data_IF_159194789982
#
_entry.id   IF_159194789982
#
_cell.length_a   1.000
_cell.length_b   1.000
_cell.length_c   1.000
_cell.angle_alpha   90.00
_cell.angle_beta   90.00
_cell.angle_gamma   90.00
#
_symmetry.space_group_name_H-M   'P 1'
#
loop_
_entity.id
_entity.type
_entity.pdbx_description
1 polymer ?
#
# COMPACT_ATOMS: atom_id res chain seq x y z
N UNK A 1 -6.04 -36.13 -6.02
CA UNK A 1 -4.38 -35.71 -6.14
C UNK A 1 -5.00 -34.15 -4.97
N UNK A 2 -3.47 -33.98 -4.38
CA UNK A 2 -3.40 -32.33 -4.05
C UNK A 2 -3.71 -31.42 -4.29
N UNK A 3 -4.64 -30.09 -4.43
CA UNK A 3 -4.91 -29.16 -5.07
C UNK A 3 -3.83 -28.34 -5.01
N UNK A 4 -3.30 -28.05 -6.41
CA UNK A 4 -2.24 -26.82 -6.16
C UNK A 4 -2.87 -25.54 -5.18
N UNK A 5 -3.55 -24.65 -5.55
CA UNK A 5 -4.41 -23.67 -5.27
C UNK A 5 -6.02 -23.73 -4.52
N UNK A 6 -5.64 -23.33 -3.43
CA UNK A 6 -7.37 -23.21 -2.62
C UNK A 6 -7.67 -21.82 -2.94
N UNK A 7 -9.04 -21.57 -3.25
CA UNK A 7 -9.97 -20.26 -3.52
C UNK A 7 -10.72 -20.21 -2.26
N UNK A 8 -10.59 -19.38 -1.56
CA UNK A 8 -11.62 -19.15 -0.36
C UNK A 8 -12.55 -17.96 -0.35
N UNK A 9 -13.92 -18.64 -0.15
CA UNK A 9 -14.38 -17.34 -0.22
C UNK A 9 -15.34 -17.57 1.21
N UNK A 10 -15.14 -16.58 1.89
CA UNK A 10 -16.25 -16.13 2.65
C UNK A 10 -17.46 -15.78 2.13
N UNK A 11 -18.96 -16.42 2.73
CA UNK A 11 -19.75 -16.09 2.70
C UNK A 11 -20.92 -15.88 3.67
N UNK A 12 -21.02 -14.35 3.50
CA UNK A 12 -22.26 -13.69 4.91
C UNK A 12 -23.34 -13.12 4.40
N UNK A 13 -24.79 -13.47 3.61
CA UNK A 13 -25.69 -12.50 3.18
C UNK A 13 -25.42 -12.25 1.79
N UNK A 14 -24.79 -12.89 1.40
CA UNK A 14 -24.41 -12.19 -0.65
C UNK A 14 -25.32 -12.85 -1.54
N UNK A 15 -26.59 -13.42 -1.01
CA UNK A 15 -27.56 -14.32 -2.57
C UNK A 15 -27.41 -13.76 -3.80
N UNK A 16 -27.30 -12.29 -3.49
CA UNK A 16 -27.10 -11.61 -4.98
C UNK A 16 -26.15 -11.63 -5.99
N UNK A 17 -24.99 -11.66 -5.69
CA UNK A 17 -24.34 -12.25 -6.01
C UNK A 17 -22.96 -13.22 -6.06
N UNK A 18 -23.90 -14.01 -5.11
CA UNK A 18 -22.66 -15.38 -4.94
C UNK A 18 -22.70 -16.05 -6.65
N UNK A 19 -23.81 -16.30 -6.90
CA UNK A 19 -23.96 -17.16 -8.30
C UNK A 19 -22.89 -16.72 -9.26
N UNK A 20 -22.93 -15.06 -9.34
CA UNK A 20 -21.36 -15.01 -10.33
C UNK A 20 -20.64 -15.45 -9.81
N UNK A 21 -20.47 -14.84 -8.67
CA UNK A 21 -18.97 -14.90 -8.06
C UNK A 21 -18.35 -16.81 -7.91
N UNK A 22 -19.11 -17.15 -7.62
CA UNK A 22 -18.86 -19.20 -7.57
C UNK A 22 -19.06 -19.07 -9.44
N UNK A 23 -19.66 -19.30 -10.32
CA UNK A 23 -19.58 -19.47 -11.47
C UNK A 23 -17.78 -18.79 -12.42
N UNK A 24 -17.98 -17.80 -12.05
CA UNK A 24 -16.13 -17.02 -12.55
C UNK A 24 -15.65 -17.92 -11.95
N UNK A 25 -15.18 -18.72 -10.71
CA UNK A 25 -14.17 -19.42 -10.00
C UNK A 25 -14.38 -20.65 -10.68
N UNK A 26 -15.71 -21.74 -10.95
CA UNK A 26 -15.62 -23.11 -11.37
C UNK A 26 -15.28 -22.80 -12.56
N UNK A 27 -15.74 -21.86 -13.44
CA UNK A 27 -15.42 -21.38 -15.48
C UNK A 27 -13.40 -21.36 -15.59
N UNK A 28 -12.88 -21.31 -14.21
CA UNK A 28 -11.27 -21.17 -14.18
C UNK A 28 -10.63 -22.29 -15.47
N UNK A 29 -9.62 -21.86 -16.12
CA UNK A 29 -9.17 -22.67 -17.08
C UNK A 29 -8.05 -23.67 -16.39
N UNK A 30 -7.55 -23.36 -15.89
CA UNK A 30 -6.84 -24.07 -14.57
C UNK A 30 -7.45 -25.18 -13.63
N UNK A 31 -7.40 -26.60 -13.55
CA UNK A 31 -8.18 -27.62 -13.24
C UNK A 31 -7.47 -28.05 -11.85
N UNK A 32 -6.41 -27.78 -11.45
CA UNK A 32 -5.42 -28.73 -10.09
C UNK A 32 -6.04 -27.72 -8.98
N UNK A 33 -7.30 -27.05 -8.55
CA UNK A 33 -7.75 -26.40 -7.38
C UNK A 33 -8.81 -26.82 -6.86
N UNK A 34 -9.20 -26.51 -5.65
CA UNK A 34 -10.16 -26.38 -4.89
C UNK A 34 -10.85 -25.17 -4.77
N UNK A 35 -12.44 -24.82 -4.06
CA UNK A 35 -13.30 -24.26 -3.54
C UNK A 35 -13.44 -24.55 -1.92
N UNK A 36 -12.94 -23.62 -0.79
CA UNK A 36 -13.39 -23.51 -0.08
C UNK A 36 -14.62 -22.33 0.38
N UNK A 37 -15.56 -22.55 0.40
CA UNK A 37 -16.87 -21.69 1.03
C UNK A 37 -17.04 -21.65 2.51
N UNK A 38 -16.74 -20.19 2.92
CA UNK A 38 -17.01 -20.64 4.57
C UNK A 38 -18.64 -19.97 4.62
N UNK A 39 -19.58 -20.60 4.76
CA UNK A 39 -21.14 -19.39 5.49
C UNK A 39 -20.45 -19.43 6.62
N UNK A 40 -20.84 -18.15 6.77
CA UNK A 40 -20.81 -17.41 8.26
C UNK A 40 -21.84 -16.98 9.07
N UNK A 41 -22.75 -18.02 9.22
CA UNK A 41 -24.35 -18.07 9.43
C UNK A 41 -25.05 -16.79 8.79
N UNK A 42 -24.83 -17.48 7.07
CA UNK A 42 -26.14 -16.40 6.30
C UNK A 42 -27.73 -16.98 6.08
N UNK A 43 -28.42 -16.10 6.20
CA UNK A 43 -30.18 -16.22 7.13
C UNK A 43 -30.64 -15.64 5.27
N UNK A 44 -30.30 -14.95 4.09
CA UNK A 44 -31.11 -14.70 2.80
C UNK A 44 -30.99 -15.89 2.21
N UNK A 45 -30.57 -17.04 2.40
CA UNK A 45 -30.77 -18.47 1.38
C UNK A 45 -28.77 -18.32 0.41
N UNK A 46 -28.22 -17.46 0.81
CA UNK A 46 -26.80 -17.83 0.36
C UNK A 46 -26.59 -19.71 0.70
N UNK A 47 -26.75 -19.73 1.97
CA UNK A 47 -26.43 -21.38 2.00
C UNK A 47 -27.23 -22.26 1.16
N UNK A 48 -28.37 -22.05 0.65
CA UNK A 48 -28.95 -22.31 -0.23
C UNK A 48 -28.01 -22.84 -1.41
N UNK A 49 -27.68 -21.56 -2.34
CA UNK A 49 -27.51 -21.71 -3.37
C UNK A 49 -26.01 -22.80 -3.16
N UNK A 50 -24.90 -22.37 -1.74
CA UNK A 50 -24.04 -22.94 -1.52
C UNK A 50 -24.02 -24.50 -1.69
N UNK A 51 -24.88 -25.13 -1.14
CA UNK A 51 -25.30 -26.54 -0.98
C UNK A 51 -25.68 -26.77 -2.53
N UNK A 52 -26.19 -26.07 -3.88
CA UNK A 52 -27.05 -26.29 -5.10
C UNK A 52 -25.42 -26.59 -5.53
N UNK A 53 -24.59 -25.51 -5.77
CA UNK A 53 -23.46 -25.54 -6.32
C UNK A 53 -22.19 -26.61 -6.10
N UNK A 54 -22.16 -26.82 -4.57
CA UNK A 54 -21.28 -28.23 -4.32
C UNK A 54 -21.75 -29.72 -4.34
N UNK A 55 -23.41 -29.05 -4.85
CA UNK A 55 -23.61 -30.80 -6.05
C UNK A 55 -23.43 -31.18 -6.98
N UNK A 56 -22.77 -29.96 -7.62
CA UNK A 56 -23.13 -29.50 -9.41
C UNK A 56 -21.26 -29.85 -9.49
N UNK A 57 -20.00 -29.90 -8.63
CA UNK A 57 -18.80 -29.03 -8.75
C UNK A 57 -17.84 -30.22 -6.95
N UNK A 58 -17.88 -31.20 -7.44
CA UNK A 58 -16.82 -31.74 -6.55
C UNK A 58 -16.03 -30.99 -5.84
N UNK A 59 -14.79 -29.66 -6.26
CA UNK A 59 -14.28 -29.07 -6.06
C UNK A 59 -14.34 -28.39 -5.29
N UNK A 60 -15.48 -28.17 -4.87
CA UNK A 60 -16.34 -26.98 -3.64
C UNK A 60 -16.86 -28.13 -2.61
N UNK A 61 -15.97 -27.13 -1.54
CA UNK A 61 -16.63 -27.42 -0.03
C UNK A 61 -16.40 -26.82 0.78
N UNK A 62 -18.01 -26.89 1.37
CA UNK A 62 -18.62 -25.57 1.85
C UNK A 62 -18.33 -26.03 3.73
N UNK A 63 -17.97 -25.15 4.40
CA UNK A 63 -18.37 -25.16 6.02
C UNK A 63 -18.60 -24.36 6.19
N UNK A 64 -19.96 -24.81 7.25
CA UNK A 64 -20.73 -23.66 8.27
C UNK A 64 -19.97 -23.55 9.25
N UNK A 65 -20.44 -22.32 9.98
CA UNK A 65 -19.86 -21.53 10.99
C UNK A 65 -20.63 -20.91 11.10
N UNK A 66 -21.02 -20.90 12.59
CA UNK A 66 -22.07 -19.31 13.47
C UNK A 66 -21.65 -17.84 13.10
N UNK A 67 -22.33 -17.02 12.68
CA UNK A 67 -21.71 -15.59 12.30
C UNK A 67 -20.49 -15.30 13.30
N UNK A 68 -19.51 -14.99 13.09
CA UNK A 68 -18.19 -14.39 13.72
C UNK A 68 -17.23 -13.40 13.09
N UNK A 69 -17.66 -13.01 11.63
CA UNK A 69 -17.29 -12.21 11.03
C UNK A 69 -16.51 -12.41 10.22
N UNK A 70 -15.88 -11.89 9.45
CA UNK A 70 -15.11 -11.76 7.88
C UNK A 70 -13.15 -12.29 8.30
N UNK A 71 -13.02 -11.80 9.01
CA UNK A 71 -11.70 -12.97 10.13
C UNK A 71 -11.38 -13.88 9.62
N UNK A 72 -12.66 -14.19 10.92
CA UNK A 72 -13.25 -15.65 11.14
C UNK A 72 -13.14 -16.48 10.44
N UNK A 73 -13.85 -15.89 9.33
CA UNK A 73 -14.45 -16.70 8.06
C UNK A 73 -13.00 -17.23 7.28
N UNK A 74 -12.26 -16.32 6.87
CA UNK A 74 -10.66 -16.37 6.31
C UNK A 74 -10.15 -17.01 7.12
N UNK A 75 -9.45 -17.26 7.69
CA UNK A 75 -9.01 -18.25 9.10
C UNK A 75 -9.60 -19.27 8.81
N UNK A 76 -10.90 -19.55 9.11
CA UNK A 76 -12.12 -20.82 9.04
C UNK A 76 -11.35 -21.44 7.30
N UNK A 77 -11.09 -20.79 6.26
CA UNK A 77 -10.78 -21.12 4.95
C UNK A 77 -9.15 -21.56 4.99
N UNK A 78 -8.49 -20.92 5.77
CA UNK A 78 -7.23 -21.13 5.74
C UNK A 78 -6.93 -22.30 6.46
N UNK A 79 -7.55 -22.83 7.60
CA UNK A 79 -7.20 -23.93 8.12
C UNK A 79 -8.19 -25.36 7.43
N UNK A 80 -9.32 -25.13 6.49
CA UNK A 80 -9.57 -25.96 6.24
C UNK A 80 -9.01 -26.50 4.46
N UNK A 81 -8.51 -25.03 4.03
CA UNK A 81 -7.26 -25.30 2.62
C UNK A 81 -6.70 -26.68 2.52
N UNK A 82 -6.62 -27.41 1.47
CA UNK A 82 -5.66 -28.60 1.26
C UNK A 82 -4.59 -28.29 0.10
N UNK A 83 -5.08 -26.91 -0.69
CA UNK A 83 -4.04 -26.78 -1.63
C UNK A 83 -2.65 -25.63 -1.22
N UNK A 84 -1.71 -25.87 -1.88
CA UNK A 84 -0.24 -25.67 -1.66
C UNK A 84 -0.24 -23.53 -1.60
N UNK A 85 -0.45 -23.11 -2.30
CA UNK A 85 -0.97 -22.17 -1.93
C UNK A 85 -2.65 -21.63 -1.95
N UNK A 86 -3.00 -19.92 -1.50
CA UNK A 86 -4.23 -19.94 -1.20
C UNK A 86 -4.60 -18.30 -2.07
N UNK A 87 -5.67 -18.68 -2.42
CA UNK A 87 -6.09 -17.54 -2.81
C UNK A 87 -7.35 -16.81 -2.32
N UNK A 88 -7.83 -15.40 -2.31
CA UNK A 88 -8.75 -14.95 -1.19
C UNK A 88 -9.95 -13.91 -2.63
N UNK A 89 -10.64 -14.77 -2.79
CA UNK A 89 -12.06 -14.13 -3.23
C UNK A 89 -13.68 -13.33 -2.61
N UNK A 90 -13.93 -12.21 -2.48
CA UNK A 90 -14.62 -11.94 -1.82
C UNK A 90 -16.08 -12.31 -2.79
N UNK A 91 -16.95 -12.86 -2.02
CA UNK A 91 -18.35 -13.49 -2.52
C UNK A 91 -18.93 -12.86 -3.26
N UNK A 92 -19.06 -11.72 -3.29
CA UNK A 92 -19.56 -10.25 -4.57
C UNK A 92 -18.87 -9.83 -5.65
N UNK A 93 -17.36 -10.71 -5.84
CA UNK A 93 -16.77 -10.28 -6.66
C UNK A 93 -16.43 -11.59 -7.95
N UNK A 94 -15.66 -10.84 -8.66
CA UNK A 94 -15.21 -12.26 -9.69
C UNK A 94 -13.78 -12.60 -9.79
N UNK A 95 -13.38 -13.79 -10.62
CA UNK A 95 -11.65 -13.70 -11.10
C UNK A 95 -12.58 -13.94 -12.71
N UNK A 96 -11.05 -13.12 -13.25
CA UNK A 96 -10.82 -13.15 -14.57
C UNK A 96 -10.62 -14.84 -15.14
N UNK A 97 -11.17 -15.07 -16.15
CA UNK A 97 -11.39 -16.43 -16.82
C UNK A 97 -10.26 -17.75 -16.39
N UNK A 98 -9.00 -16.73 -16.96
CA UNK A 98 -7.37 -17.47 -16.91
C UNK A 98 -6.44 -17.27 -15.48
N UNK A 99 -7.25 -16.45 -14.54
CA UNK A 99 -6.77 -16.10 -13.15
C UNK A 99 -5.78 -17.04 -12.46
N UNK A 100 -6.44 -18.18 -12.23
CA UNK A 100 -5.94 -19.18 -12.07
C UNK A 100 -4.35 -19.63 -12.11
N UNK A 101 -4.88 -20.17 -14.11
CA UNK A 101 -3.45 -20.70 -14.66
C UNK A 101 -2.25 -19.69 -14.81
N UNK A 102 -2.81 -18.22 -15.03
CA UNK A 102 -1.64 -17.40 -14.62
C UNK A 102 -0.90 -17.03 -13.53
N UNK A 103 -1.59 -17.33 -12.87
CA UNK A 103 -1.17 -17.77 -11.06
C UNK A 103 -0.39 -18.61 -11.03
N UNK A 104 -0.64 -19.46 -11.52
CA UNK A 104 0.15 -20.90 -11.29
C UNK A 104 1.28 -20.98 -12.37
N UNK A 105 1.10 -20.17 -13.10
CA UNK A 105 2.72 -20.12 -14.11
C UNK A 105 3.77 -19.66 -13.15
N UNK A 106 3.24 -18.39 -13.21
CA UNK A 106 4.51 -17.62 -11.54
C UNK A 106 5.15 -18.26 -10.38
N UNK A 107 3.89 -19.28 -9.77
CA UNK A 107 4.63 -20.72 -9.14
C UNK A 107 5.49 -21.59 -9.45
N UNK A 108 5.00 -22.04 -10.69
CA UNK A 108 6.11 -23.13 -11.68
C UNK A 108 7.76 -22.48 -11.96
N UNK A 109 7.74 -21.19 -12.05
CA UNK A 109 8.98 -20.52 -13.02
C UNK A 109 8.94 -20.07 -11.73
N UNK A 110 9.04 -19.87 -10.52
CA UNK A 110 9.39 -19.45 -9.62
C UNK A 110 9.27 -20.06 -8.00
N UNK A 111 10.12 -20.95 -8.31
CA UNK A 111 10.18 -22.37 -6.87
C UNK A 111 9.85 -21.52 -5.64
N UNK A 112 9.05 -22.00 -4.91
CA UNK A 112 9.32 -21.49 -2.93
C UNK A 112 9.08 -20.15 -3.18
N UNK A 113 8.59 -19.27 -4.02
CA UNK A 113 8.01 -18.24 -4.04
C UNK A 113 7.18 -18.22 -2.60
N UNK A 114 6.62 -17.43 -1.77
CA UNK A 114 6.20 -17.06 -0.46
C UNK A 114 4.48 -16.12 -0.74
N UNK A 115 4.65 -15.22 -1.75
CA UNK A 115 3.54 -14.29 -1.99
C UNK A 115 3.71 -14.34 -3.25
N UNK A 116 2.50 -13.67 -3.71
CA UNK A 116 2.69 -13.32 -5.23
C UNK A 116 1.44 -11.79 -5.27
N UNK A 117 2.17 -10.71 -4.87
CA UNK A 117 0.84 -9.88 -5.58
C UNK A 117 0.51 -9.07 -6.59
N UNK A 118 -0.62 -9.29 -7.00
CA UNK A 118 -1.07 -8.91 -8.44
C UNK A 118 -2.16 -7.35 -8.08
N UNK A 119 -2.95 -7.64 -9.50
CA UNK A 119 -3.44 -6.28 -9.89
C UNK A 119 -5.13 -6.63 -10.14
N UNK A 120 -5.61 -5.63 -9.91
CA UNK A 120 -7.21 -6.22 -10.33
C UNK A 120 -7.29 -5.53 -11.85
N UNK A 121 -8.34 -5.79 -12.73
CA UNK A 121 -8.77 -5.52 -14.20
C UNK A 121 -9.85 -4.60 -13.55
N UNK A 122 -10.96 -5.07 -14.88
CA UNK A 122 -11.46 -3.38 -14.68
C UNK A 122 -12.26 -3.91 -13.50
N UNK A 123 -13.33 -2.53 -13.19
CA UNK A 123 -14.66 -2.53 -11.88
C UNK A 123 -15.68 -2.69 -12.76
N UNK A 124 -16.43 -3.59 -12.29
CA UNK A 124 -17.75 -4.09 -12.15
C UNK A 124 -18.68 -3.58 -11.65
N UNK A 125 -19.56 -2.25 -12.33
CA UNK A 125 -20.43 -1.20 -11.51
C UNK A 125 -21.83 -1.43 -11.22
N UNK A 126 -22.53 -1.76 -10.06
CA UNK A 126 -24.00 -2.13 -10.38
C UNK A 126 -24.71 -1.10 -10.77
N UNK A 127 -24.71 0.09 -10.82
CA UNK A 127 -25.59 1.31 -11.36
C UNK A 127 -24.01 2.36 -12.07
N UNK A 128 -24.89 3.06 -13.08
CA UNK A 128 -24.55 3.73 -13.71
C UNK A 128 -24.17 5.11 -12.60
N UNK A 129 -24.69 5.25 -11.45
CA UNK A 129 -24.67 6.65 -10.98
C UNK A 129 -23.70 6.49 -9.45
N UNK A 130 -23.03 5.64 -9.68
CA UNK A 130 -22.02 5.06 -8.97
C UNK A 130 -20.81 5.86 -8.81
N UNK A 131 -20.35 6.43 -8.37
CA UNK A 131 -19.07 7.16 -8.25
C UNK A 131 -17.34 6.54 -8.77
N UNK A 132 -17.05 6.50 -9.86
CA UNK A 132 -15.89 5.81 -10.60
C UNK A 132 -14.83 6.04 -10.00
N UNK A 133 -14.21 4.77 -9.77
CA UNK A 133 -12.75 4.71 -8.71
C UNK A 133 -11.88 4.63 -9.89
N UNK A 134 -11.39 5.04 -10.47
CA UNK A 134 -10.85 4.85 -12.29
C UNK A 134 -9.33 5.46 -11.97
N UNK A 135 -8.88 5.09 -10.72
CA UNK A 135 -7.42 5.71 -10.14
C UNK A 135 -7.25 4.89 -8.82
N UNK A 136 -7.57 4.32 -8.35
CA UNK A 136 -7.48 3.78 -6.65
C UNK A 136 -6.46 2.55 -6.77
N UNK A 137 -6.36 1.75 -7.43
CA UNK A 137 -6.24 0.31 -8.13
C UNK A 137 -5.35 0.41 -8.94
N UNK A 138 -5.03 1.39 -9.88
CA UNK A 138 -4.43 1.44 -10.81
C UNK A 138 -2.50 1.58 -10.36
N UNK A 139 -2.39 0.12 -10.84
CA UNK A 139 -0.54 0.54 -10.90
C UNK A 139 0.30 1.04 -12.51
N UNK A 140 0.94 1.73 -12.16
CA UNK A 140 2.00 2.59 -13.75
C UNK A 140 2.96 1.77 -13.61
N UNK A 141 3.59 1.70 -12.21
CA UNK A 141 4.56 0.98 -12.30
C UNK A 141 5.29 -0.45 -12.52
N UNK A 142 6.35 -0.99 -12.71
CA UNK A 142 6.21 -2.43 -12.63
C UNK A 142 7.68 -2.95 -12.11
N UNK A 143 7.09 -4.05 -11.09
CA UNK A 143 7.82 -4.18 -10.26
C UNK A 143 8.62 -5.42 -10.56
N UNK A 144 9.60 -5.85 -11.57
CA UNK A 144 10.36 -7.11 -11.76
C UNK A 144 10.82 -7.83 -11.18
N UNK A 145 10.49 -9.00 -11.02
CA UNK A 145 11.13 -10.19 -10.01
C UNK A 145 10.91 -10.37 -8.72
N UNK A 146 11.57 -10.88 -8.19
CA UNK A 146 11.78 -11.57 -6.85
C UNK A 146 12.60 -11.01 -5.48
N UNK A 147 11.62 -10.10 -4.43
CA UNK A 147 12.63 -9.84 -3.52
C UNK A 147 12.19 -9.84 -2.23
N UNK A 148 12.57 -9.53 -1.30
CA UNK A 148 12.02 -9.04 0.25
C UNK A 148 10.91 -8.24 -0.03
N UNK A 149 10.08 -8.64 0.75
CA UNK A 149 8.74 -8.31 0.86
C UNK A 149 8.88 -6.65 1.13
N UNK A 150 9.47 -6.45 2.33
CA UNK A 150 9.72 -4.78 2.74
C UNK A 150 10.15 -4.01 2.03
N UNK A 151 10.96 -4.81 0.95
CA UNK A 151 11.02 -3.45 -0.22
C UNK A 151 10.53 -3.29 -0.92
N UNK A 152 9.45 -4.19 -1.48
CA UNK A 152 8.79 -4.12 -2.51
C UNK A 152 7.47 -3.22 -2.00
N UNK A 153 7.42 -3.08 -0.77
CA UNK A 153 6.21 -2.73 0.40
C UNK A 153 6.82 -1.18 0.12
N UNK A 154 8.08 -0.99 0.42
CA UNK A 154 8.69 0.33 0.52
C UNK A 154 8.54 1.27 -1.13
N UNK A 155 9.37 0.80 -2.14
CA UNK A 155 8.84 0.91 -3.45
C UNK A 155 7.56 1.25 -3.47
N UNK A 156 5.83 0.13 -3.35
CA UNK A 156 4.76 0.57 -3.86
C UNK A 156 4.17 1.83 -2.89
N UNK A 157 5.24 1.73 -2.22
CA UNK A 157 4.37 3.25 -0.98
C UNK A 157 4.95 4.21 -1.32
N UNK A 158 6.57 4.60 -1.92
CA UNK A 158 7.19 5.51 -2.40
C UNK A 158 6.33 5.99 -3.67
N UNK A 159 5.43 4.61 -4.66
CA UNK A 159 4.62 5.43 -5.34
C UNK A 159 3.29 5.22 -5.48
N UNK A 160 2.90 5.06 -4.48
CA UNK A 160 1.61 5.57 -3.44
C UNK A 160 0.92 4.46 -4.52
N UNK A 161 1.00 3.49 -4.69
CA UNK A 161 0.07 1.98 -5.72
C UNK A 161 0.47 0.78 -5.08
N UNK A 162 0.56 0.89 -3.23
CA UNK A 162 0.17 -0.43 -2.32
C UNK A 162 -1.21 0.26 -1.79
N UNK A 163 -1.82 -1.55 -2.21
CA UNK A 163 -2.79 -1.62 -2.21
C UNK A 163 -3.33 -2.81 -0.98
N UNK A 164 -4.11 -2.22 0.49
CA UNK A 164 -4.32 -3.23 1.35
C UNK A 164 -5.04 -4.32 1.22
N UNK A 165 -5.11 -5.49 -0.07
CA UNK A 165 -5.89 -6.24 -0.13
C UNK A 165 -5.79 -7.41 -0.18
N UNK A 166 -6.31 -8.83 0.70
CA UNK A 166 -5.92 -9.98 0.80
C UNK A 166 -6.52 -10.22 -0.64
N UNK A 167 -7.79 -10.18 -1.21
CA UNK A 167 -7.97 -10.95 -2.84
C UNK A 167 -6.98 -10.47 -3.69
N UNK A 168 -5.74 -9.62 -3.48
CA UNK A 168 -4.70 -9.31 -4.10
C UNK A 168 -3.27 -9.75 -4.11
N UNK A 169 -3.38 -10.97 -3.32
CA UNK A 169 -2.53 -12.12 -2.81
C UNK A 169 -2.63 -13.65 -3.26
N UNK A 170 -1.54 -13.85 -3.66
CA UNK A 170 -1.71 -15.85 -4.00
C UNK A 170 -0.56 -15.85 -2.53
N UNK A 171 -0.95 -16.55 -1.55
CA UNK A 171 0.18 -16.66 -0.73
C UNK A 171 0.02 -18.30 -0.61
N UNK A 172 1.85 -18.98 -0.43
CA UNK A 172 1.93 -20.13 -0.07
C UNK A 172 1.27 -20.26 1.50
N UNK A 173 0.69 -21.39 1.65
CA UNK A 173 -0.09 -22.09 2.52
C UNK A 173 0.66 -22.43 3.97
N UNK A 174 2.34 -23.41 3.67
CA UNK A 174 3.31 -23.71 4.53
C UNK A 174 3.72 -22.79 4.69
N UNK A 175 4.49 -21.48 4.54
CA UNK A 175 4.51 -20.20 4.68
C UNK A 175 4.08 -19.78 5.77
N UNK A 176 2.51 -19.17 5.20
CA UNK A 176 1.57 -18.71 6.12
C UNK A 176 1.39 -19.18 7.64
N UNK A 177 1.91 -20.65 7.75
CA UNK A 177 1.36 -21.28 8.85
C UNK A 177 2.77 -21.41 9.61
N UNK A 178 3.77 -21.37 9.36
CA UNK A 178 5.15 -21.28 9.86
C UNK A 178 5.00 -19.98 10.34
N UNK A 179 4.63 -18.81 9.54
CA UNK A 179 4.97 -17.68 10.09
C UNK A 179 3.56 -17.15 11.11
N UNK A 180 2.88 -17.87 11.29
CA UNK A 180 1.72 -17.89 12.17
C UNK A 180 1.00 -16.53 11.26
N UNK A 181 0.25 -16.35 10.53
CA UNK A 181 0.00 -15.27 9.36
C UNK A 181 -1.41 -15.41 9.69
N UNK A 182 -2.22 -15.17 10.15
CA UNK A 182 -3.60 -14.80 10.46
C UNK A 182 -4.58 -13.68 10.07
N UNK A 183 -5.61 -13.37 9.70
CA UNK A 183 -6.76 -12.23 9.78
C UNK A 183 -7.43 -11.98 11.10
N UNK A 184 -6.83 -11.02 11.52
CA UNK A 184 -7.41 -10.49 13.18
C UNK A 184 -9.23 -10.46 13.65
N UNK A 185 -9.28 -11.19 14.58
CA UNK A 185 -10.71 -11.69 14.39
C UNK A 185 -11.14 -10.41 15.26
N UNK A 186 -12.52 -9.82 14.98
CA UNK A 186 -13.47 -8.89 14.90
C UNK A 186 -12.82 -7.81 14.41
N UNK A 187 -11.98 -7.32 13.83
CA UNK A 187 -11.42 -6.27 12.73
C UNK A 187 -12.40 -5.75 11.53
N UNK A 188 -12.50 -4.57 11.52
CA UNK A 188 -12.65 -4.44 9.94
C UNK A 188 -11.61 -3.26 9.58
N UNK A 189 -11.24 -4.18 8.16
CA UNK A 189 -9.59 -3.99 7.56
C UNK A 189 -9.03 -4.89 7.79
N UNK A 190 -9.38 -5.89 8.38
CA UNK A 190 -8.71 -7.25 8.53
C UNK A 190 -7.45 -7.21 7.72
N UNK A 191 -7.96 -6.65 6.37
CA UNK A 191 -6.58 -6.89 5.37
C UNK A 191 -5.34 -6.01 5.60
N UNK A 192 -5.74 -5.18 6.08
CA UNK A 192 -4.21 -4.71 6.34
C UNK A 192 -3.19 -4.93 6.76
N UNK A 193 -3.69 -5.84 7.89
CA UNK A 193 -2.63 -5.95 9.00
C UNK A 193 -2.69 -7.56 7.95
N UNK A 194 -3.16 -8.17 7.55
CA UNK A 194 -2.60 -9.48 7.16
C UNK A 194 -1.57 -9.15 5.57
N UNK A 195 -2.03 -8.42 5.16
CA UNK A 195 -0.94 -7.75 3.91
C UNK A 195 0.53 -6.99 4.85
N UNK A 196 0.18 -5.99 6.18
CA UNK A 196 1.23 -5.98 5.97
C UNK A 196 2.44 -7.14 6.64
N UNK A 197 1.95 -7.97 7.29
CA UNK A 197 2.32 -9.04 7.65
C UNK A 197 3.07 -9.72 7.06
N UNK A 198 2.36 -10.09 5.49
CA UNK A 198 2.97 -10.67 4.26
C UNK A 198 3.66 -10.01 3.91
N UNK A 199 3.71 -8.76 3.24
CA UNK A 199 4.98 -7.66 2.85
C UNK A 199 6.29 -8.22 4.22
N UNK A 200 6.13 -7.56 5.15
CA UNK A 200 7.37 -7.57 6.32
C UNK A 200 8.19 -9.09 6.53
N UNK A 201 7.38 -10.20 6.44
CA UNK A 201 7.85 -11.23 7.11
C UNK A 201 8.39 -11.79 5.83
N UNK A 202 7.82 -11.81 4.30
CA UNK A 202 8.33 -12.66 3.16
C UNK A 202 9.77 -12.15 2.54
N UNK A 203 10.26 -13.29 2.20
CA UNK A 203 12.11 -12.90 1.81
C UNK A 203 11.68 -13.28 0.39
N UNK A 204 10.78 -13.98 0.02
CA UNK A 204 10.58 -14.70 -1.48
C UNK A 204 9.12 -13.90 -2.11
N UNK A 205 9.06 -12.62 -2.35
CA UNK A 205 7.78 -11.95 -2.60
C UNK A 205 7.92 -11.34 -4.35
N UNK A 206 6.96 -11.56 -4.60
CA UNK A 206 6.55 -10.32 -6.42
C UNK A 206 5.55 -10.22 -6.49
N UNK A 207 5.62 -8.85 -6.96
CA UNK A 207 4.58 -8.38 -7.78
C UNK A 207 4.37 -8.40 -9.33
N UNK A 208 2.95 -8.85 -9.69
CA UNK A 208 3.21 -9.30 -11.40
C UNK A 208 1.62 -8.61 -11.84
N UNK A 209 2.15 -7.50 -12.89
CA UNK A 209 0.69 -6.69 -13.43
C UNK A 209 0.15 -7.45 -14.21
N UNK A 210 -0.35 -8.10 -13.54
CA UNK A 210 -1.60 -9.64 -14.20
C UNK A 210 -2.77 -8.94 -13.48
N UNK A 211 -4.03 -8.52 -14.63
CA UNK A 211 -5.57 -8.32 -13.87
C UNK A 211 -5.87 -9.22 -13.74
N UNK A 212 -6.06 -9.83 -12.58
CA UNK A 212 -6.36 -11.44 -11.89
C UNK A 212 -7.99 -11.23 -11.43
N UNK A 213 -7.96 -10.11 -10.72
CA UNK A 213 -9.84 -9.75 -10.08
C UNK A 213 -10.32 -8.52 -10.37
N UNK A 214 -11.81 -8.97 -10.64
CA UNK A 214 -12.59 -7.93 -11.02
C UNK A 214 -13.59 -7.73 -9.96
N UNK A 215 -13.57 -6.61 -9.70
CA UNK A 215 -13.74 -5.81 -8.43
C UNK A 215 -15.06 -5.43 -8.48
N UNK A 216 -16.12 -5.87 -7.78
CA UNK A 216 -17.65 -5.31 -8.10
C UNK A 216 -17.82 -4.06 -7.26
N UNK A 217 -18.53 -2.94 -7.80
CA UNK A 217 -18.62 -1.59 -6.71
C UNK A 217 -20.30 -1.70 -7.01
N UNK A 218 -20.63 -1.62 -5.70
CA UNK A 218 -22.28 -2.07 -5.60
C UNK A 218 -22.18 -0.87 -4.68
N UNK A 219 -23.94 -0.56 -4.35
CA UNK A 219 -24.75 0.51 -2.85
C UNK A 219 -24.28 -0.78 -1.78
N UNK A 220 -24.30 0.10 -0.55
CA UNK A 220 -24.23 -0.51 0.67
C UNK A 220 -22.83 -2.04 0.61
N UNK A 221 -21.77 -1.46 0.04
CA UNK A 221 -20.41 -2.14 0.03
C UNK A 221 -20.22 -1.80 1.19
N UNK A 222 -19.29 -2.62 2.12
CA UNK A 222 -18.16 -1.92 3.56
C UNK A 222 -17.53 -0.43 2.89
N UNK A 223 -17.85 -0.53 1.69
CA UNK A 223 -16.41 0.90 1.18
C UNK A 223 -17.81 2.09 0.98
N UNK A 224 -19.10 1.67 0.79
CA UNK A 224 -20.30 2.48 -0.09
C UNK A 224 -21.20 2.66 1.01
N UNK A 225 -21.29 2.24 2.20
CA UNK A 225 -22.08 1.59 3.32
C UNK A 225 -22.07 3.59 4.12
N UNK A 226 -22.67 4.02 5.13
CA UNK A 226 -22.83 4.75 6.07
C UNK A 226 -21.93 4.84 6.83
N UNK A 227 -20.58 5.85 6.84
CA UNK A 227 -19.95 5.68 7.95
C UNK A 227 -20.24 5.01 9.52
N UNK A 228 -19.56 4.59 10.40
CA UNK A 228 -20.03 4.39 11.74
C UNK A 228 -18.64 4.71 12.26
N UNK A 229 -18.98 4.36 14.03
CA UNK A 229 -17.56 4.74 14.41
C UNK A 229 -17.15 3.38 14.67
N UNK A 230 -17.72 2.09 14.61
CA UNK A 230 -16.56 0.96 14.18
C UNK A 230 -15.89 1.15 13.16
N UNK A 231 -15.88 1.40 11.72
CA UNK A 231 -15.17 1.91 10.87
C UNK A 231 -13.86 2.61 11.55
N UNK A 232 -14.46 3.63 11.91
CA UNK A 232 -13.00 4.52 12.55
C UNK A 232 -12.69 3.90 13.85
N UNK A 233 -13.21 3.55 14.76
CA UNK A 233 -12.28 2.45 15.74
C UNK A 233 -11.15 1.55 15.55
N UNK A 234 -11.60 0.45 14.20
CA UNK A 234 -10.66 -0.49 13.60
C UNK A 234 -9.65 0.28 12.59
N UNK A 235 -9.71 1.18 12.23
CA UNK A 235 -8.39 2.08 11.83
C UNK A 235 -7.33 2.76 13.00
N UNK A 236 -7.89 3.03 14.01
CA UNK A 236 -7.02 3.05 14.94
C UNK A 236 -6.29 1.86 15.29
N UNK A 237 -6.67 0.96 15.40
CA UNK A 237 -5.93 -0.31 15.57
C UNK A 237 -5.31 -0.28 14.57
N UNK A 238 -5.71 -0.43 13.17
CA UNK A 238 -4.42 -0.54 11.89
C UNK A 238 -3.34 0.30 11.84
N UNK A 239 -3.75 1.51 12.58
CA UNK A 239 -2.71 2.78 12.53
C UNK A 239 -1.55 2.25 13.94
N UNK A 240 -1.89 1.65 14.46
CA UNK A 240 -1.03 0.50 16.09
C UNK A 240 -0.35 -0.16 15.50
N UNK A 241 -0.75 -1.58 14.70
CA UNK A 241 -0.43 -2.25 14.08
C UNK A 241 1.30 -1.84 13.18
N UNK A 242 0.82 -0.61 12.29
CA UNK A 242 1.62 -0.04 11.73
C UNK A 242 2.47 0.69 12.20
N UNK A 243 2.36 1.32 13.77
CA UNK A 243 3.45 1.55 14.57
C UNK A 243 4.18 0.71 14.73
N UNK A 244 3.88 -0.84 15.70
CA UNK A 244 4.35 -1.96 16.04
C UNK A 244 5.34 -2.12 15.08
N UNK A 245 5.27 -1.79 13.83
CA UNK A 245 6.16 -2.59 12.54
C UNK A 245 7.30 -1.16 12.23
N UNK A 246 6.43 0.07 12.70
CA UNK A 246 7.79 1.28 12.49
C UNK A 246 8.69 0.74 13.49
N UNK A 247 8.52 0.62 14.65
CA UNK A 247 9.34 0.32 15.76
C UNK A 247 10.06 -0.85 16.01
N UNK A 248 9.64 -2.26 15.42
CA UNK A 248 10.14 -2.85 15.57
C UNK A 248 10.76 -3.87 14.98
N UNK A 249 10.31 -3.60 13.25
CA UNK A 249 10.90 -4.19 12.17
C UNK A 249 11.43 -3.82 10.92
N UNK A 250 11.34 -2.57 11.00
CA UNK A 250 12.16 -1.80 9.84
C UNK A 250 13.49 -2.06 10.37
N UNK A 251 14.07 -2.38 9.19
CA UNK A 251 15.81 -2.69 9.47
C UNK A 251 16.67 -1.52 8.71
N UNK A 252 15.99 -0.54 8.05
CA UNK A 252 16.67 0.77 7.77
C UNK A 252 15.98 2.15 7.30
N UNK A 253 16.39 3.24 7.76
CA UNK A 253 15.53 4.48 7.73
C UNK A 253 14.47 4.58 6.30
N UNK A 254 14.89 3.86 5.21
CA UNK A 254 13.88 4.22 4.12
C UNK A 254 12.37 3.04 4.27
N UNK A 255 12.53 2.29 5.12
CA UNK A 255 11.65 1.35 5.32
C UNK A 255 10.97 2.31 6.31
N UNK A 256 11.64 2.71 7.35
CA UNK A 256 11.21 3.29 8.45
C UNK A 256 9.75 4.84 7.58
N UNK A 257 10.64 5.25 6.29
CA UNK A 257 10.24 6.28 5.74
C UNK A 257 9.07 6.07 5.16
N UNK A 258 8.87 4.95 4.67
CA UNK A 258 7.66 4.47 3.50
C UNK A 258 6.71 4.08 4.73
N UNK A 259 6.91 3.40 5.97
CA UNK A 259 5.84 2.48 7.12
C UNK A 259 5.38 4.05 7.52
N UNK A 260 6.22 5.34 7.79
CA UNK A 260 5.77 6.63 8.67
C UNK A 260 4.40 7.63 7.38
N UNK A 261 5.23 7.31 5.93
CA UNK A 261 3.87 7.90 4.86
C UNK A 261 2.85 6.96 4.75
N UNK A 262 3.05 5.29 5.09
CA UNK A 262 1.74 4.51 5.46
C UNK A 262 0.80 4.90 6.20
N UNK A 263 1.56 5.15 7.25
CA UNK A 263 0.91 5.49 8.82
C UNK A 263 -0.12 6.78 8.54
N UNK A 264 0.49 7.83 8.33
CA UNK A 264 0.10 9.01 7.55
C UNK A 264 -1.66 8.78 6.94
N UNK A 265 -1.09 8.37 5.79
CA UNK A 265 -2.48 7.80 4.70
C UNK A 265 -3.72 7.42 5.73
N UNK A 266 -3.05 6.49 6.56
CA UNK A 266 -4.17 6.08 7.40
C UNK A 266 -5.12 7.02 8.15
N UNK A 267 -4.05 7.79 9.31
CA UNK A 267 -4.11 9.46 9.85
C UNK A 267 -5.07 10.21 9.52
N UNK A 268 -5.18 10.22 8.32
CA UNK A 268 -5.77 10.86 7.32
C UNK A 268 -7.02 10.50 6.82
N UNK A 269 -6.87 9.41 6.78
CA UNK A 269 -8.23 8.38 6.76
C UNK A 269 -9.39 8.52 7.86
N UNK A 270 -8.45 8.35 9.19
CA UNK A 270 -9.12 8.20 10.17
C UNK A 270 -10.02 10.05 10.11
N UNK A 271 -9.33 10.91 10.03
CA UNK A 271 -9.11 12.66 10.16
C UNK A 271 -11.00 12.65 9.45
N UNK A 272 -10.89 12.27 7.93
CA UNK A 272 -11.86 12.04 7.40
C UNK A 272 -12.75 11.58 7.45
N UNK A 273 -13.30 10.47 7.88
CA UNK A 273 -14.12 9.50 8.45
C UNK A 273 -14.57 10.35 9.91
N UNK A 274 -13.97 10.73 10.95
CA UNK A 274 -13.80 11.55 11.94
C UNK A 274 -15.19 12.89 11.73
N UNK A 275 -14.67 12.74 10.42
CA UNK A 275 -15.38 14.68 10.02
C UNK A 275 -16.37 14.48 10.00
N UNK A 276 -16.93 13.23 8.73
CA UNK A 276 -18.02 12.50 8.17
C UNK A 276 -19.19 11.99 9.04
N UNK A 277 -18.65 11.05 10.04
CA UNK A 277 -19.94 10.62 10.88
C UNK A 277 -21.00 11.51 11.53
N UNK A 278 -22.18 11.28 11.92
CA UNK A 278 -22.82 11.77 12.64
C UNK A 278 -22.51 12.26 14.30
N UNK A 279 -23.08 12.89 14.94
CA UNK A 279 -23.09 13.23 16.14
C UNK A 279 -22.74 11.89 17.09
N UNK A 280 -24.38 11.47 16.83
CA UNK A 280 -24.58 10.13 17.31
C UNK A 280 -23.83 8.84 17.75
N UNK A 281 -22.87 9.05 16.20
CA UNK A 281 -22.02 8.51 16.19
C UNK A 281 -20.55 8.64 17.02
N UNK A 282 -20.28 10.24 16.81
CA UNK A 282 -19.38 10.24 17.97
C UNK A 282 -19.33 10.26 19.57
N UNK A 283 -20.74 10.23 19.69
CA UNK A 283 -21.03 10.31 21.40
C UNK A 283 -20.32 8.60 21.79
N UNK A 284 -20.35 7.78 20.41
CA UNK A 284 -19.91 6.22 21.07
C UNK A 284 -18.29 6.33 20.83
N UNK A 285 -17.35 7.44 20.59
CA UNK A 285 -16.12 7.37 20.83
C UNK A 285 -15.96 7.76 23.04
N UNK A 286 -16.80 7.75 23.48
CA UNK A 286 -16.76 8.02 25.17
C UNK A 286 -17.21 6.29 25.63
N UNK A 287 -17.46 5.58 24.66
CA UNK A 287 -17.63 4.20 25.11
C UNK A 287 -15.95 3.34 24.79
N UNK A 288 -14.97 4.19 24.72
CA UNK A 288 -13.82 3.21 24.53
C UNK A 288 -13.02 3.07 25.57
N UNK A 289 -12.07 2.17 25.67
CA UNK A 289 -11.69 1.67 26.69
C UNK A 289 -10.36 2.64 27.28
N UNK A 290 -9.57 2.88 27.94
CA UNK A 290 -8.42 4.06 28.50
C UNK A 290 -7.40 3.38 27.38
N UNK A 291 -6.98 2.36 26.83
CA UNK A 291 -6.14 2.67 26.27
C UNK A 291 -6.64 3.35 24.29
N UNK A 292 -7.70 3.37 24.45
CA UNK A 292 -8.20 3.13 23.02
C UNK A 292 -8.76 4.90 22.61
N UNK A 293 -8.94 5.32 24.17
CA UNK A 293 -9.53 6.93 24.46
C UNK A 293 -7.89 7.34 24.01
N UNK A 294 -7.09 7.44 24.97
CA UNK A 294 -5.43 7.75 24.72
C UNK A 294 -4.53 7.36 23.39
N UNK A 295 -4.84 6.76 23.04
CA UNK A 295 -4.85 6.06 21.50
C UNK A 295 -5.35 7.42 20.69
N UNK A 296 -7.04 7.25 20.61
CA UNK A 296 -7.46 8.61 19.91
C UNK A 296 -6.73 9.83 20.31
N UNK A 297 -6.76 10.13 21.35
CA UNK A 297 -6.40 11.62 21.73
C UNK A 297 -5.31 11.86 20.96
N UNK A 298 -3.81 11.11 21.37
CA UNK A 298 -2.80 11.26 20.44
C UNK A 298 -2.58 11.22 19.16
N UNK A 299 -3.60 10.66 18.07
CA UNK A 299 -3.93 10.82 17.13
C UNK A 299 -4.58 12.06 16.57
N UNK A 300 -5.25 12.82 17.77
CA UNK A 300 -5.83 14.01 17.32
C UNK A 300 -4.84 15.21 17.49
N UNK A 301 -3.52 14.82 18.07
CA UNK A 301 -2.24 15.64 17.97
C UNK A 301 -1.92 15.70 16.87
N UNK A 302 -1.57 14.82 16.00
CA UNK A 302 -0.58 14.21 14.42
C UNK A 302 0.93 14.42 15.34
N UNK A 303 0.97 13.25 16.01
CA UNK A 303 2.33 12.44 16.55
C UNK A 303 3.51 12.32 15.86
N UNK A 304 3.32 12.20 14.45
CA UNK A 304 4.45 11.61 13.40
C UNK A 304 4.78 13.10 12.34
N UNK A 305 4.25 14.42 12.61
CA UNK A 305 5.13 15.44 11.90
C UNK A 305 6.50 15.80 12.74
N UNK A 306 6.60 16.05 13.82
CA UNK A 306 8.12 15.67 13.71
C UNK A 306 9.03 14.65 13.75
N UNK A 307 8.99 14.00 13.90
CA UNK A 307 9.55 12.27 14.05
C UNK A 307 10.10 12.02 12.26
N UNK A 308 9.38 12.39 11.45
CA UNK A 308 9.15 12.15 10.06
C UNK A 308 10.81 13.47 9.79
N UNK A 309 10.36 14.50 10.07
CA UNK A 309 11.28 15.29 9.67
C UNK A 309 12.55 15.32 9.58
N UNK A 310 12.71 14.42 10.79
CA UNK A 310 13.91 14.02 11.28
C UNK A 310 14.29 12.67 10.13
N UNK A 311 13.56 11.86 9.93
CA UNK A 311 14.01 10.74 9.34
C UNK A 311 14.09 11.42 7.41
N UNK A 312 13.09 12.28 6.79
CA UNK A 312 13.32 12.31 5.75
C UNK A 312 14.97 13.32 5.52
N UNK A 313 15.16 13.79 6.05
CA UNK A 313 16.28 14.61 6.04
C UNK A 313 17.68 13.56 6.41
N UNK A 314 17.53 12.77 7.01
CA UNK A 314 18.44 11.70 7.60
C UNK A 314 18.20 10.56 6.11
N UNK A 315 17.57 10.59 5.67
CA UNK A 315 17.27 9.57 4.35
C UNK A 315 17.87 10.43 3.28
N UNK A 316 18.07 11.60 3.28
CA UNK A 316 18.38 12.77 2.22
C UNK A 316 20.31 12.50 2.68
N UNK A 317 20.51 12.56 3.37
CA UNK A 317 21.76 12.76 3.74
C UNK A 317 22.73 11.21 3.68
N UNK A 318 22.00 10.13 3.68
CA UNK A 318 22.54 8.92 3.47
C UNK A 318 21.79 8.63 2.18
N UNK A 319 21.09 9.23 1.00
CA UNK A 319 21.54 9.20 -0.45
C UNK A 319 22.78 10.26 -0.84
N UNK A 320 22.52 11.35 -0.40
CA UNK A 320 24.18 12.08 -0.52
C UNK A 320 24.98 11.60 -0.34
N UNK A 321 25.24 10.88 0.88
CA UNK A 321 26.79 10.15 1.17
C UNK A 321 27.16 9.50 0.10
N UNK A 322 26.07 8.90 -0.88
CA UNK A 322 26.90 7.50 -1.79
C UNK A 322 26.82 8.02 -3.25
N UNK A 323 26.92 9.57 -3.20
CA UNK A 323 26.97 10.15 -4.57
C UNK A 323 27.98 11.24 -4.41
N UNK A 324 28.94 11.40 -5.79
CA UNK A 324 29.77 12.18 -5.84
C UNK A 324 29.84 13.78 -6.26
N UNK A 325 28.78 13.89 -7.27
CA UNK A 325 28.30 14.88 -7.65
C UNK A 325 26.96 15.00 -7.78
N UNK A 326 26.58 16.09 -6.81
CA UNK A 326 25.04 16.33 -6.71
C UNK A 326 24.97 17.74 -7.22
N UNK A 327 23.19 17.97 -7.85
CA UNK A 327 23.26 19.24 -8.47
C UNK A 327 21.62 19.99 -7.85
N UNK A 328 21.87 21.12 -7.11
CA UNK A 328 20.93 21.09 -6.31
C UNK A 328 19.99 22.53 -6.85
N UNK A 329 18.75 21.92 -8.05
CA UNK A 329 17.95 22.48 -8.78
C UNK A 329 16.78 23.75 -8.07
N UNK A 330 17.23 24.32 -7.98
CA UNK A 330 16.36 25.92 -7.86
C UNK A 330 17.70 26.63 -7.03
N UNK A 331 18.01 27.70 -7.40
CA UNK A 331 18.75 29.01 -6.80
C UNK A 331 18.12 29.60 -5.75
N UNK A 332 16.97 29.67 -5.51
CA UNK A 332 16.38 30.56 -4.69
C UNK A 332 15.93 30.20 -3.44
N UNK A 333 15.22 30.69 -1.86
CA UNK A 333 15.28 30.21 -0.67
C UNK A 333 14.98 28.98 -0.59
N UNK A 334 14.56 28.35 -1.32
CA UNK A 334 14.52 26.55 -0.51
C UNK A 334 15.78 25.53 -0.78
N UNK A 335 16.22 26.21 -2.33
CA UNK A 335 17.65 25.47 -2.87
C UNK A 335 18.66 26.11 -1.88
N UNK A 336 19.02 27.14 -1.67
CA UNK A 336 19.96 27.61 -0.58
C UNK A 336 19.54 26.85 1.03
N UNK A 337 18.48 26.77 1.17
CA UNK A 337 18.34 25.67 2.43
C UNK A 337 18.69 24.38 2.31
N UNK A 338 18.66 23.67 0.97
CA UNK A 338 19.15 22.47 0.96
C UNK A 338 20.59 22.61 0.87
N UNK A 339 21.37 23.34 0.24
CA UNK A 339 22.83 23.37 0.34
C UNK A 339 23.01 23.89 2.10
N UNK A 340 22.47 24.51 2.63
CA UNK A 340 23.35 25.00 4.01
C UNK A 340 22.89 23.64 4.69
N UNK A 341 21.80 22.47 4.54
CA UNK A 341 21.87 21.26 5.62
C UNK A 341 22.53 20.45 5.18
N UNK A 342 22.71 20.14 3.89
CA UNK A 342 24.08 19.23 3.32
C UNK A 342 25.60 19.83 3.79
N UNK A 343 25.66 21.20 3.56
CA UNK A 343 26.93 21.51 4.30
C UNK A 343 26.79 22.01 6.12
N UNK A 344 26.04 21.91 6.59
CA UNK A 344 26.40 21.44 8.22
C UNK A 344 26.31 19.85 8.84
N UNK A 345 26.20 18.77 7.53
CA UNK A 345 26.50 17.42 7.75
C UNK A 345 27.45 16.80 6.73
N UNK A 346 28.05 18.43 6.28
CA UNK A 346 29.77 17.85 5.88
C UNK A 346 29.80 17.17 4.50
N UNK A 347 28.91 17.72 3.64
CA UNK A 347 28.47 16.89 2.65
C UNK A 347 28.83 18.56 1.51
N UNK A 348 29.47 19.34 1.36
CA UNK A 348 29.96 20.81 0.61
C UNK A 348 29.88 19.99 -0.58
N UNK A 349 31.35 19.00 -0.32
CA UNK A 349 32.33 18.85 -1.57
C UNK A 349 31.38 17.80 -2.84
N UNK A 350 30.34 17.04 -2.39
CA UNK A 350 29.18 16.70 -2.89
C UNK A 350 28.56 17.66 -3.96
N UNK A 351 28.41 18.48 -3.70
CA UNK A 351 27.37 19.66 -4.29
C UNK A 351 28.73 20.14 -5.62
N UNK A 352 27.82 20.08 -7.03
CA UNK A 352 28.63 20.31 -7.97
C UNK A 352 28.45 21.96 -8.35
N UNK A 353 27.01 22.14 -7.99
CA UNK A 353 26.75 23.67 -8.30
C UNK A 353 24.98 23.67 -7.86
N UNK A 354 24.04 24.73 -8.35
CA UNK A 354 22.53 25.00 -8.48
C UNK A 354 22.79 24.91 -10.29
N UNK A 355 21.54 24.68 -10.53
CA UNK A 355 21.16 24.57 -11.69
C UNK A 355 19.92 25.05 -11.24
N UNK A 356 19.13 25.72 -12.69
CA UNK A 356 18.00 26.87 -12.86
C UNK A 356 17.36 26.72 -14.44
N UNK A 357 16.21 26.95 -14.60
CA UNK A 357 15.49 26.76 -15.81
C UNK A 357 15.77 28.01 -16.87
N UNK A 358 15.97 29.11 -16.14
CA UNK A 358 16.59 30.46 -16.98
C UNK A 358 17.82 30.79 -16.34
N UNK A 359 18.53 31.63 -17.15
CA UNK A 359 20.02 31.79 -16.82
C UNK A 359 20.10 33.43 -17.72
N UNK A 360 20.42 34.74 -17.34
CA UNK A 360 21.09 35.62 -18.14
C UNK A 360 22.20 36.04 -17.86
N UNK A 361 22.84 35.45 -17.03
CA UNK A 361 24.18 35.54 -16.51
C UNK A 361 24.21 34.44 -15.50
N UNK A 362 26.02 33.90 -15.70
CA UNK A 362 26.25 33.17 -14.39
C UNK A 362 26.24 33.70 -13.04
N UNK A 363 26.36 33.10 -11.87
CA UNK A 363 26.21 33.89 -10.41
C UNK A 363 26.82 32.42 -9.50
N UNK A 364 27.23 32.88 -8.40
CA UNK A 364 27.57 31.84 -7.53
C UNK A 364 26.80 31.96 -5.96
N UNK A 365 26.46 31.03 -5.50
CA UNK A 365 25.67 30.76 -4.12
C UNK A 365 26.92 30.19 -3.68
N UNK A 366 27.31 30.42 -2.40
CA UNK A 366 28.03 29.64 -1.48
C UNK A 366 29.35 29.41 -2.10
N UNK A 367 30.13 29.87 -2.74
CA UNK A 367 31.39 29.50 -3.40
C UNK A 367 30.70 28.61 -4.59
N UNK A 368 29.35 28.47 -4.99
CA UNK A 368 28.97 27.36 -5.98
C UNK A 368 28.44 27.87 -7.10
N UNK A 369 28.45 27.48 -8.44
CA UNK A 369 28.31 27.89 -9.57
C UNK A 369 26.73 27.94 -9.39
N UNK A 370 25.57 28.87 -10.26
CA UNK A 370 24.75 28.61 -10.72
C UNK A 370 24.37 29.38 -12.27
N UNK A 371 24.03 27.34 -12.79
CA UNK A 371 23.81 28.06 -14.07
C UNK A 371 22.40 27.48 -14.74
N UNK A 372 22.17 27.74 -16.03
CA UNK A 372 21.01 27.06 -16.68
C UNK A 372 21.12 25.27 -16.59
N UNK A 373 20.31 24.35 -16.00
CA UNK A 373 20.33 23.32 -15.97
C UNK A 373 20.51 22.61 -17.39
N UNK A 374 20.46 23.09 -18.62
CA UNK A 374 21.14 22.72 -19.74
C UNK A 374 22.72 22.56 -20.13
N UNK A 375 23.20 23.19 -19.31
CA UNK A 375 24.48 23.54 -19.23
C UNK A 375 25.55 22.08 -18.69
N UNK A 376 24.57 21.57 -17.62
CA UNK A 376 25.12 20.51 -17.18
C UNK A 376 25.40 19.27 -17.90
N UNK A 377 26.18 18.19 -17.92
CA UNK A 377 26.36 17.17 -18.73
C UNK A 377 25.44 16.08 -17.60
N UNK A 378 24.10 15.13 -18.30
CA UNK A 378 24.29 14.42 -17.32
C UNK A 378 25.16 13.41 -16.97
N UNK A 379 25.76 12.94 -17.50
CA UNK A 379 26.59 11.45 -17.44
C UNK A 379 27.38 12.25 -16.30
N UNK A 380 27.65 13.26 -15.69
CA UNK A 380 28.78 13.34 -15.17
C UNK A 380 27.92 14.01 -13.81
N UNK A 381 26.72 14.04 -13.01
CA UNK A 381 25.85 14.31 -12.33
C UNK A 381 25.10 12.99 -11.99
N UNK A 382 25.39 12.53 -10.81
CA UNK A 382 24.58 11.72 -9.84
C UNK A 382 23.25 11.68 -9.43
N UNK A 383 23.22 12.27 -9.19
CA UNK A 383 21.83 13.12 -8.49
C UNK A 383 21.38 14.33 -8.24
N UNK A 384 20.13 15.08 -9.04
CA UNK A 384 19.45 15.98 -8.86
C UNK A 384 18.46 16.29 -7.83
N UNK A 385 18.73 17.03 -7.01
CA UNK A 385 17.39 17.73 -5.83
C UNK A 385 16.72 18.99 -6.51
N UNK A 386 15.56 18.53 -6.63
CA UNK A 386 14.48 19.55 -6.65
C UNK A 386 14.19 20.58 -5.94
N UNK A 387 14.93 21.68 -5.76
CA UNK A 387 14.30 22.24 -4.80
C UNK A 387 13.91 23.80 -5.05
N UNK A 388 12.67 23.65 -5.62
CA UNK A 388 11.79 25.01 -5.72
C UNK A 388 10.61 24.96 -4.94
N UNK A 389 10.06 26.07 -4.36
CA UNK A 389 8.63 26.25 -3.80
C UNK A 389 7.27 25.97 -5.03
N UNK A 390 7.43 26.29 -6.10
CA UNK A 390 6.06 26.09 -7.08
C UNK A 390 6.59 25.08 -7.92
N UNK A 391 6.06 24.63 -9.07
CA UNK A 391 6.00 23.89 -10.23
C UNK A 391 7.38 22.98 -10.35
N UNK A 392 7.16 22.44 -9.14
CA UNK A 392 7.80 21.02 -8.88
C UNK A 392 8.51 19.75 -10.44
N UNK A 393 6.41 19.84 -10.92
CA UNK A 393 6.23 18.51 -12.02
C UNK A 393 6.95 19.19 -13.20
N UNK A 394 6.64 20.53 -13.50
CA UNK A 394 7.51 20.94 -14.61
C UNK A 394 9.03 20.85 -14.85
N UNK A 395 9.69 21.25 -13.87
CA UNK A 395 10.89 20.87 -13.41
C UNK A 395 11.27 19.78 -13.45
N UNK A 396 10.88 18.84 -12.96
CA UNK A 396 11.18 17.19 -13.23
C UNK A 396 11.16 16.58 -14.29
N UNK A 397 9.99 17.55 -15.62
CA UNK A 397 9.97 17.15 -16.71
C UNK A 397 10.66 17.65 -17.45
N UNK A 398 11.59 18.58 -16.90
CA UNK A 398 12.71 19.37 -17.79
C UNK A 398 13.90 18.33 -17.49
N UNK A 399 14.28 18.40 -16.20
CA UNK A 399 15.47 17.50 -15.97
C UNK A 399 14.72 15.98 -16.67
N UNK A 400 14.12 15.19 -16.86
CA UNK A 400 14.39 13.70 -17.52
C UNK A 400 14.38 13.73 -19.08
N UNK A 401 13.64 15.19 -19.73
CA UNK A 401 13.96 15.92 -20.92
C UNK A 401 15.81 15.75 -21.44
N UNK A 402 16.43 16.34 -20.52
CA UNK A 402 17.82 16.90 -20.49
C UNK A 402 18.51 15.60 -20.48
N UNK A 403 18.00 14.59 -19.59
CA UNK A 403 18.61 12.68 -19.53
C UNK A 403 18.98 12.87 -18.59
N UNK A 404 18.65 13.30 -17.14
CA UNK A 404 19.16 13.24 -15.73
C UNK A 404 18.27 12.08 -15.59
N UNK A 405 18.70 10.94 -14.75
CA UNK A 405 18.28 9.05 -14.57
C UNK A 405 17.56 9.62 -12.95
N UNK A 406 18.51 10.28 -11.89
CA UNK A 406 18.31 9.87 -10.77
C UNK A 406 18.20 11.56 -9.92
N UNK A 407 16.69 11.75 -9.92
CA UNK A 407 15.97 12.87 -9.63
C UNK A 407 15.30 12.45 -8.56
N UNK A 408 15.55 13.43 -7.56
CA UNK A 408 14.38 13.71 -6.12
C UNK A 408 14.21 15.35 -6.04
N UNK A 409 12.73 15.04 -5.46
CA UNK A 409 12.17 16.42 -5.01
C UNK A 409 12.00 16.66 -3.48
N UNK A 410 12.66 18.18 -3.10
CA UNK A 410 12.95 18.44 -1.67
C UNK A 410 11.06 18.91 -1.47
N UNK A 411 10.09 18.23 -0.97
CA UNK A 411 9.36 18.44 -0.05
C UNK A 411 8.88 19.19 0.44
N UNK A 412 7.67 20.37 0.79
CA UNK A 412 7.70 21.53 1.22
C UNK A 412 7.55 21.26 3.16
N UNK A 413 7.72 19.92 3.68
CA UNK A 413 8.04 19.79 4.89
C UNK A 413 9.26 20.09 5.34
N UNK A 414 10.41 20.00 4.29
CA UNK A 414 11.96 19.94 4.54
C UNK A 414 12.02 22.03 4.52
N UNK A 415 11.13 22.70 3.73
CA UNK A 415 10.85 23.89 3.69
C UNK A 415 10.79 24.80 5.11
N UNK A 416 9.55 23.70 5.74
CA UNK A 416 9.56 24.41 7.30
C UNK A 416 10.93 24.24 8.42
N UNK A 417 11.12 23.08 8.44
CA UNK A 417 12.25 22.70 8.94
C UNK A 417 13.35 23.50 9.21
N UNK A 418 13.69 23.47 7.91
CA UNK A 418 15.00 24.78 7.24
C UNK A 418 14.93 26.22 7.80
N UNK A 419 13.51 26.37 8.69
CA UNK A 419 13.11 28.02 8.93
C UNK A 419 13.72 27.91 10.20
N UNK A 420 13.16 26.90 11.07
CA UNK A 420 13.56 26.86 12.69
C UNK A 420 15.16 26.65 12.52
N UNK A 421 15.86 26.38 11.91
CA UNK A 421 17.29 25.73 12.03
C UNK A 421 18.12 27.67 11.61
N UNK A 422 17.63 28.61 11.01
CA UNK A 422 17.60 29.71 11.06
C UNK A 422 17.42 30.30 11.76
N UNK A 423 16.42 29.89 13.02
CA UNK A 423 16.56 30.13 14.43
C UNK A 423 17.52 31.46 15.28
N UNK A 424 18.80 31.53 14.59
CA UNK A 424 20.11 31.69 15.51
C UNK A 424 20.72 33.24 14.39
N UNK A 425 20.22 33.18 13.41
CA UNK A 425 20.98 34.50 13.00
C UNK A 425 20.02 34.81 11.43
N UNK A 426 18.77 36.04 11.62
CA UNK A 426 18.76 36.64 10.19
C UNK A 426 18.46 38.12 11.06
#
# INVERSE_FOLDING_TARGET
MTPDISVIIPVYNVRTYLEECLDSVIGQSFENFEIVCVNDGSTDGSDIILKKYASMDSRIRVVDQKNQGLSVARNTGIDNALGEYICFVDSDDMLEKDALERLWRYVRENKGIEIIGYETGDLVYESNDLDKKDSYYDVINSYPGIQRGRELFTELIENNEFVESAWLILANKAWLNKERIRFVEGALFEDSAFALECYFKSNKMMHVSEKIYRYRVRRNSIMTRTLTFDHEKWRIWQFVVCLKYIFSKAENDREKAALVKYARQILGNIKDIYSRISIKEKERFDELNIVESLMFDVLSFDPLDEYNEDLELRGLISLVEKKNRILVYGAGKVGRRVFFYLKENGLEDHIAGFAVSETKNESMIEGKMVKYIGDYDPTEIDLIIISVANEQKSLLETAKRIGFTEIRIADKKIRKELVKLQGNEI
#
